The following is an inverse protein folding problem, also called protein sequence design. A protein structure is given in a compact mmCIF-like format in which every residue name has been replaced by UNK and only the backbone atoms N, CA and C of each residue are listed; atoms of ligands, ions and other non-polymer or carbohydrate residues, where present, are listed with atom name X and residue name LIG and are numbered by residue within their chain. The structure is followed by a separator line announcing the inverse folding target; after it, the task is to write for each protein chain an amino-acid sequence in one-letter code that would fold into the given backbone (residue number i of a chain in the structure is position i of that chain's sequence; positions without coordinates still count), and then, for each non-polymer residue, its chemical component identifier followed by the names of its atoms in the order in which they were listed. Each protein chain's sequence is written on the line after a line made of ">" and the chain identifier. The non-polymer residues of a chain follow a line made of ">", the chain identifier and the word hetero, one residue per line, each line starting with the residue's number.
data_IF_567657048097
#
_entry.id   IF_567657048097
#
_cell.length_a   1.000
_cell.length_b   1.000
_cell.length_c   1.000
_cell.angle_alpha   90.00
_cell.angle_beta   90.00
_cell.angle_gamma   90.00
#
_symmetry.space_group_name_H-M   'P 1'
#
loop_
_entity.id
_entity.type
_entity.pdbx_description
1 polymer ?
#
# COMPACT_ATOMS: atom_id res chain seq x y z
N UNK A 1 3.56 -15.04 -36.41
CA UNK A 1 3.64 -14.89 -35.25
C UNK A 1 4.91 -14.84 -34.55
N UNK A 2 4.99 -13.64 -34.01
CA UNK A 2 6.48 -13.13 -33.89
C UNK A 2 6.06 -11.41 -33.04
N UNK A 3 5.36 -11.46 -32.42
CA UNK A 3 4.88 -10.22 -31.91
C UNK A 3 4.69 -10.56 -30.19
N UNK A 4 4.24 -11.47 -29.56
CA UNK A 4 4.17 -11.31 -28.14
C UNK A 4 4.82 -11.17 -27.15
N UNK A 5 6.25 -11.62 -27.51
CA UNK A 5 7.25 -11.76 -25.94
C UNK A 5 7.98 -9.96 -26.01
N UNK A 6 6.96 -9.42 -26.64
CA UNK A 6 8.06 -7.63 -26.25
C UNK A 6 6.94 -6.88 -25.36
N UNK A 7 5.39 -7.11 -24.54
CA UNK A 7 4.87 -6.70 -23.96
C UNK A 7 5.10 -6.94 -22.42
N UNK A 8 5.09 -8.05 -21.71
CA UNK A 8 5.33 -8.06 -20.43
C UNK A 8 7.12 -8.33 -20.07
N UNK A 9 7.81 -7.44 -19.29
CA UNK A 9 8.73 -7.62 -19.39
C UNK A 9 9.16 -8.07 -17.41
N UNK A 10 9.77 -8.78 -17.06
CA UNK A 10 10.09 -9.54 -15.59
C UNK A 10 10.70 -8.56 -14.97
N UNK A 11 10.61 -8.15 -13.93
CA UNK A 11 11.20 -6.81 -13.12
C UNK A 11 12.47 -7.78 -12.51
N UNK A 12 13.85 -6.96 -12.64
CA UNK A 12 14.82 -7.32 -11.16
C UNK A 12 14.57 -6.39 -10.45
N UNK A 13 15.25 -6.65 -9.47
CA UNK A 13 15.47 -5.33 -8.38
C UNK A 13 15.64 -4.14 -8.86
N UNK A 14 16.79 -3.90 -9.50
CA UNK A 14 16.80 -3.12 -9.91
C UNK A 14 15.51 -2.04 -10.66
N UNK A 15 14.98 -3.21 -11.38
CA UNK A 15 13.86 -2.42 -12.55
C UNK A 15 13.21 -2.27 -11.08
N UNK A 16 12.33 -3.02 -10.13
CA UNK A 16 11.76 -2.94 -8.93
C UNK A 16 11.68 -0.98 -8.58
N UNK A 17 13.14 -1.16 -8.02
CA UNK A 17 13.35 0.58 -7.46
C UNK A 17 13.15 1.35 -8.44
N UNK A 18 13.39 1.21 -9.85
CA UNK A 18 13.52 2.24 -10.77
C UNK A 18 11.56 2.89 -11.08
N UNK A 19 11.13 1.32 -11.28
CA UNK A 19 9.42 1.68 -11.45
C UNK A 19 8.67 2.51 -10.03
N UNK A 20 9.23 1.78 -8.84
CA UNK A 20 8.62 2.15 -7.85
C UNK A 20 8.82 3.77 -7.31
N UNK A 21 10.00 4.62 -8.31
CA UNK A 21 10.67 6.09 -7.99
C UNK A 21 9.74 6.83 -8.96
N UNK A 22 8.57 6.07 -9.82
CA UNK A 22 7.60 6.49 -10.88
C UNK A 22 6.49 7.15 -10.24
N UNK A 23 5.76 6.01 -8.91
CA UNK A 23 5.12 5.69 -8.57
C UNK A 23 4.67 7.08 -7.80
N UNK A 24 3.36 7.14 -7.13
CA UNK A 24 2.72 8.40 -7.07
C UNK A 24 1.66 7.94 -5.27
N UNK A 25 1.59 6.58 -5.30
CA UNK A 25 0.36 6.15 -3.80
C UNK A 25 1.28 4.91 -3.73
N UNK A 26 0.50 4.31 -2.54
CA UNK A 26 0.91 2.92 -1.93
C UNK A 26 1.03 1.81 -3.09
N UNK A 27 -0.10 1.86 -3.87
CA UNK A 27 -0.05 0.64 -4.98
C UNK A 27 1.13 0.45 -5.98
N UNK A 28 1.91 1.14 -6.01
CA UNK A 28 3.10 1.37 -6.68
C UNK A 28 4.46 1.05 -5.88
N UNK A 29 3.75 0.70 -4.83
CA UNK A 29 5.47 0.41 -4.06
C UNK A 29 5.95 -1.15 -4.35
N UNK A 30 6.28 -1.45 -6.15
CA UNK A 30 6.40 -2.65 -6.51
C UNK A 30 7.67 -3.64 -5.48
N UNK A 31 8.34 -2.97 -4.86
CA UNK A 31 9.06 -3.71 -3.65
C UNK A 31 8.06 -4.40 -2.64
N UNK A 32 7.76 -3.98 -2.20
CA UNK A 32 6.39 -4.44 -1.51
C UNK A 32 5.51 -5.18 -2.00
N UNK A 33 4.97 -5.22 -2.84
CA UNK A 33 3.94 -6.27 -3.53
C UNK A 33 5.01 -7.33 -4.24
N UNK A 34 6.25 -7.00 -4.71
CA UNK A 34 6.69 -8.68 -5.04
C UNK A 34 6.92 -9.52 -4.14
N UNK A 35 6.69 -9.16 -2.78
CA UNK A 35 6.98 -9.98 -1.80
C UNK A 35 5.84 -10.26 -1.12
N UNK A 36 4.77 -10.41 -1.74
CA UNK A 36 3.17 -10.52 -1.42
C UNK A 36 2.62 -11.42 -2.28
N UNK A 37 2.37 -10.68 -3.50
CA UNK A 37 1.90 -11.01 -4.94
C UNK A 37 2.24 -11.80 -6.05
N UNK A 38 3.54 -12.13 -5.63
CA UNK A 38 4.30 -12.83 -6.93
C UNK A 38 5.70 -12.22 -7.50
N UNK A 39 6.03 -12.54 -8.85
CA UNK A 39 7.03 -12.35 -9.77
C UNK A 39 6.36 -11.01 -9.92
N UNK A 40 7.27 -9.93 -9.92
CA UNK A 40 6.75 -8.47 -10.69
C UNK A 40 7.09 -8.66 -12.11
N UNK A 41 6.51 -8.38 -12.90
CA UNK A 41 6.25 -7.81 -14.75
C UNK A 41 5.80 -6.54 -14.54
N UNK A 42 6.51 -5.60 -15.58
CA UNK A 42 5.53 -4.50 -16.23
C UNK A 42 5.25 -4.57 -17.83
N UNK A 43 4.02 -4.18 -18.14
CA UNK A 43 3.04 -4.15 -19.27
C UNK A 43 3.50 -2.69 -19.70
N UNK A 44 4.23 -2.84 -20.74
CA UNK A 44 4.46 -1.56 -21.54
C UNK A 44 5.08 -0.41 -20.76
N UNK A 45 5.88 -0.82 -20.05
CA UNK A 45 6.65 -0.06 -18.95
C UNK A 45 5.63 1.02 -18.33
N UNK A 46 4.41 0.44 -17.98
CA UNK A 46 3.25 1.43 -17.56
C UNK A 46 2.30 0.54 -16.32
N UNK A 47 1.73 -0.60 -16.49
CA UNK A 47 1.47 -0.96 -15.40
C UNK A 47 2.15 -2.06 -15.52
N UNK A 48 1.93 -2.37 -13.64
CA UNK A 48 2.45 -3.66 -13.14
C UNK A 48 1.76 -4.52 -12.90
N UNK A 49 2.49 -6.30 -13.23
CA UNK A 49 2.19 -7.24 -12.68
C UNK A 49 2.64 -8.23 -12.30
N UNK A 50 1.82 -9.24 -11.07
CA UNK A 50 2.66 -9.88 -10.47
C UNK A 50 1.57 -11.33 -10.33
N UNK A 51 2.49 -12.23 -10.46
CA UNK A 51 1.89 -13.38 -11.10
C UNK A 51 3.00 -14.23 -9.75
N UNK A 52 1.63 -14.75 -8.59
CA UNK A 52 2.25 -16.72 -7.95
C UNK A 52 2.19 -17.67 -8.68
N UNK A 53 3.17 -18.31 -9.43
CA UNK A 53 3.02 -19.31 -9.57
C UNK A 53 2.30 -20.31 -8.96
N UNK A 54 2.71 -20.64 -7.24
CA UNK A 54 2.49 -21.28 -6.57
C UNK A 54 0.47 -21.72 -6.45
N UNK A 55 -0.45 -20.46 -6.38
CA UNK A 55 -1.62 -20.18 -6.13
C UNK A 55 -2.00 -20.11 -7.52
N UNK A 56 -1.22 -19.62 -8.41
CA UNK A 56 -1.36 -19.57 -9.97
C UNK A 56 -2.93 -18.05 -9.72
N UNK A 57 -2.37 -16.91 -8.90
CA UNK A 57 -3.08 -15.40 -8.31
C UNK A 57 -2.26 -14.90 -9.58
N UNK A 58 -3.51 -13.86 -10.21
CA UNK A 58 -2.59 -12.69 -11.17
C UNK A 58 -3.13 -11.53 -10.56
N UNK A 59 -1.96 -10.51 -9.76
CA UNK A 59 -2.79 -9.33 -9.62
C UNK A 59 -2.35 -8.45 -10.72
N UNK A 60 -2.98 -6.99 -10.80
CA UNK A 60 -2.55 -6.45 -11.59
C UNK A 60 -3.07 -4.77 -11.34
N UNK A 61 -2.37 -4.01 -11.59
CA UNK A 61 -1.78 -2.49 -10.87
C UNK A 61 -2.34 -1.39 -12.35
N UNK A 62 -3.46 -1.57 -12.40
CA UNK A 62 -3.82 -0.50 -13.97
C UNK A 62 -3.56 0.89 -13.86
N UNK A 63 -3.22 1.45 -12.63
CA UNK A 63 -2.27 3.15 -12.60
C UNK A 63 -1.21 2.97 -13.21
N UNK A 64 -1.14 3.88 -14.27
CA UNK A 64 0.16 4.36 -15.46
C UNK A 64 0.99 4.94 -14.46
N UNK A 65 2.49 4.12 -14.61
CA UNK A 65 3.61 4.77 -14.22
C UNK A 65 4.24 5.57 -15.02
N UNK A 66 4.03 5.16 -16.24
CA UNK A 66 4.30 6.02 -17.40
C UNK A 66 3.48 6.74 -18.82
N UNK A 67 2.19 6.89 -18.58
CA UNK A 67 1.53 7.24 -20.13
C UNK A 67 0.39 6.67 -19.55
N UNK A 68 -0.89 6.77 -20.55
CA UNK A 68 -1.89 5.50 -20.61
C UNK A 68 -1.99 4.55 -21.81
N UNK A 69 -1.94 3.23 -21.18
CA UNK A 69 -2.20 2.28 -22.27
C UNK A 69 -3.24 1.75 -22.01
N UNK A 70 -3.57 0.69 -23.29
CA UNK A 70 -5.09 0.08 -23.45
C UNK A 70 -4.93 -0.27 -21.99
N UNK A 71 -5.74 -0.41 -20.87
CA UNK A 71 -5.52 -1.40 -19.70
C UNK A 71 -6.41 -3.29 -20.21
N UNK A 72 -7.47 -2.91 -20.91
CA UNK A 72 -7.99 -4.43 -21.30
C UNK A 72 -6.92 -4.78 -21.99
N UNK A 73 -6.43 -4.55 -22.32
CA UNK A 73 -4.86 -4.88 -23.31
C UNK A 73 -3.71 -5.51 -23.03
N UNK A 74 -3.69 -4.65 -21.41
CA UNK A 74 -2.49 -5.27 -20.00
C UNK A 74 -3.18 -6.58 -19.91
N UNK A 75 -4.87 -6.34 -19.45
CA UNK A 75 -5.14 -7.75 -18.18
C UNK A 75 -5.46 -8.70 -19.57
N UNK A 76 -5.60 -8.73 -21.01
CA UNK A 76 -6.26 -9.59 -22.01
C UNK A 76 -4.15 -10.07 -22.03
N UNK A 77 -3.07 -9.43 -22.19
CA UNK A 77 -1.90 -9.85 -22.66
C UNK A 77 -1.82 -10.78 -21.14
N UNK A 78 -1.41 -10.57 -20.15
CA UNK A 78 -1.53 -10.97 -18.94
C UNK A 78 -2.16 -12.53 -18.63
N UNK A 79 -3.45 -12.54 -19.13
CA UNK A 79 -4.31 -13.54 -19.21
C UNK A 79 -3.71 -14.53 -19.94
N UNK A 80 -3.04 -14.19 -21.14
CA UNK A 80 -2.89 -15.31 -22.17
C UNK A 80 -1.24 -15.76 -21.48
N UNK A 81 -0.81 -14.70 -21.02
CA UNK A 81 0.83 -15.20 -20.45
C UNK A 81 0.50 -16.08 -19.45
N UNK A 82 0.18 -15.81 -18.39
CA UNK A 82 -0.07 -16.68 -16.78
C UNK A 82 -1.02 -17.56 -17.07
N UNK A 83 -2.13 -17.50 -17.55
CA UNK A 83 -3.17 -18.73 -17.36
C UNK A 83 -3.54 -18.60 -15.82
N UNK A 84 -4.12 -17.40 -15.59
CA UNK A 84 -4.46 -17.89 -13.59
C UNK A 84 -5.45 -18.71 -13.63
N UNK A 85 -5.36 -19.08 -12.29
CA UNK A 85 -6.74 -19.16 -11.48
C UNK A 85 -8.07 -18.00 -10.83
N UNK A 86 -6.97 -17.36 -10.31
CA UNK A 86 -7.78 -16.14 -10.09
C UNK A 86 -7.22 -14.67 -10.77
N UNK A 87 -7.93 -13.62 -10.78
CA UNK A 87 -7.08 -12.55 -11.03
C UNK A 87 -7.73 -11.39 -10.09
N UNK A 88 -7.12 -10.11 -9.04
CA UNK A 88 -6.89 -9.77 -8.75
C UNK A 88 -6.18 -8.02 -9.70
N UNK A 89 -7.40 -7.27 -9.49
CA UNK A 89 -7.23 -6.08 -10.73
C UNK A 89 -7.20 -4.70 -9.40
N UNK A 90 -6.69 -3.92 -9.62
CA UNK A 90 -6.71 -2.67 -8.89
C UNK A 90 -6.38 -1.76 -9.83
N UNK A 91 -7.78 -0.62 -9.75
CA UNK A 91 -7.76 0.21 -11.28
C UNK A 91 -8.68 1.66 -10.76
N UNK A 92 -8.39 2.59 -11.56
CA UNK A 92 -9.10 3.90 -11.17
C UNK A 92 -10.49 3.66 -11.49
N UNK A 93 -11.08 3.12 -12.04
CA UNK A 93 -12.08 2.58 -12.68
C UNK A 93 -12.34 1.11 -12.78
N UNK A 94 -14.10 1.03 -12.86
CA UNK A 94 -14.73 -0.64 -12.41
C UNK A 94 -14.33 -0.66 -13.93
N UNK A 95 -14.13 -1.71 -14.00
CA UNK A 95 -13.79 -2.74 -15.33
C UNK A 95 -15.24 -3.93 -15.82
N UNK A 96 -15.26 -4.60 -16.78
CA UNK A 96 -16.44 -4.70 -16.89
C UNK A 96 -16.38 -6.20 -16.30
N UNK A 97 -17.97 -6.92 -16.14
CA UNK A 97 -18.07 -7.79 -15.41
C UNK A 97 -17.26 -9.13 -16.01
N UNK A 98 -17.49 -9.17 -17.09
CA UNK A 98 -16.48 -10.62 -17.76
C UNK A 98 -15.93 -10.25 -19.05
N UNK A 99 -13.92 -10.72 -18.55
CA UNK A 99 -13.02 -10.25 -19.27
C UNK A 99 -12.40 -11.63 -19.91
N UNK A 100 -13.01 -11.96 -21.13
CA UNK A 100 -12.90 -13.37 -21.58
C UNK A 100 -13.16 -14.68 -20.69
N UNK A 101 -12.62 -15.91 -20.36
CA UNK A 101 -13.06 -16.82 -19.68
C UNK A 101 -13.63 -16.53 -18.22
N UNK A 102 -13.05 -15.07 -17.78
CA UNK A 102 -13.43 -14.95 -16.06
C UNK A 102 -14.49 -14.26 -15.63
N UNK A 103 -14.89 -14.27 -14.71
CA UNK A 103 -16.05 -13.31 -14.12
C UNK A 103 -16.25 -12.88 -13.12
N UNK A 104 -15.84 -11.41 -12.29
CA UNK A 104 -15.90 -10.62 -11.76
C UNK A 104 -16.38 -11.16 -10.39
N UNK A 105 -16.70 -11.60 -9.60
CA UNK A 105 -17.67 -11.96 -8.12
C UNK A 105 -17.29 -11.13 -7.28
N UNK A 106 -16.68 -10.51 -6.99
CA UNK A 106 -16.41 -9.49 -6.29
C UNK A 106 -15.61 -7.98 -6.69
N UNK A 107 -16.68 -6.66 -6.39
CA UNK A 107 -16.41 -5.61 -6.62
C UNK A 107 -15.75 -4.58 -5.15
N UNK A 108 -14.81 -4.10 -5.20
CA UNK A 108 -14.42 -3.17 -3.98
C UNK A 108 -14.27 -2.12 -4.83
N UNK A 109 -14.96 -0.62 -3.67
CA UNK A 109 -14.74 0.77 -4.58
C UNK A 109 -14.08 1.47 -3.06
N UNK A 110 -13.08 2.16 -3.37
CA UNK A 110 -12.79 2.95 -1.96
C UNK A 110 -11.73 4.65 -3.01
N UNK A 111 -11.46 5.32 -2.04
CA UNK A 111 -10.42 6.39 -2.20
C UNK A 111 -9.30 6.26 -0.88
N UNK A 112 -8.14 6.37 -2.06
CA UNK A 112 -6.81 6.81 -1.51
C UNK A 112 -6.72 7.75 -1.02
N UNK A 113 -6.18 8.17 -0.19
CA UNK A 113 -5.83 9.80 0.72
C UNK A 113 -4.73 9.99 0.80
N UNK A 114 -4.24 11.45 0.32
CA UNK A 114 -3.01 12.03 0.70
C UNK A 114 -2.89 13.31 1.40
N UNK A 115 -2.52 13.22 2.47
CA UNK A 115 -1.61 14.87 2.98
C UNK A 115 -0.86 15.45 1.92
N UNK A 116 -1.22 16.63 1.96
CA UNK A 116 -0.35 17.88 1.13
C UNK A 116 0.83 18.28 2.16
N UNK A 117 2.03 17.98 1.81
CA UNK A 117 2.51 18.17 3.46
C UNK A 117 3.44 19.69 3.29
N UNK A 118 3.14 20.48 2.25
CA UNK A 118 2.93 22.21 1.81
C UNK A 118 2.17 22.73 2.74
N UNK A 119 0.62 22.43 2.73
CA UNK A 119 -0.35 22.92 2.78
C UNK A 119 -0.38 22.22 4.26
N UNK A 120 -0.09 21.48 4.80
CA UNK A 120 -0.24 21.12 6.26
C UNK A 120 1.05 21.71 7.74
N UNK A 121 0.04 22.42 8.77
CA UNK A 121 1.04 22.99 9.36
C UNK A 121 2.12 22.00 10.54
N UNK A 122 2.72 21.74 10.93
CA UNK A 122 3.57 21.31 11.60
C UNK A 122 3.41 21.61 13.10
N UNK A 123 3.14 22.84 13.27
CA UNK A 123 2.67 23.63 14.69
C UNK A 123 2.00 23.22 14.75
N UNK A 124 0.73 22.71 14.27
CA UNK A 124 -0.80 22.40 14.23
C UNK A 124 -1.17 23.90 14.76
N UNK A 125 -0.99 24.71 14.16
CA UNK A 125 -2.26 26.01 14.99
C UNK A 125 -3.16 26.10 14.21
N UNK A 126 -4.49 27.00 15.06
CA UNK A 126 -5.29 27.04 14.67
C UNK A 126 -6.58 26.36 15.00
N UNK A 127 -7.81 26.80 14.46
CA UNK A 127 -8.85 26.10 15.05
C UNK A 127 -9.05 24.46 14.64
N UNK A 128 -8.60 24.79 12.92
CA UNK A 128 -8.40 23.04 12.41
C UNK A 128 -7.97 21.93 13.11
N UNK A 129 -6.74 22.00 13.60
CA UNK A 129 -5.54 21.24 14.17
C UNK A 129 -5.54 21.15 15.60
N UNK A 130 -7.19 21.69 16.32
CA UNK A 130 -7.30 21.85 18.06
C UNK A 130 -6.97 20.63 18.32
N UNK A 131 -8.25 19.74 17.43
CA UNK A 131 -8.20 17.98 18.06
C UNK A 131 -6.34 17.06 18.19
N UNK A 132 -6.15 17.24 16.78
CA UNK A 132 -4.91 16.86 17.10
C UNK A 132 -3.65 17.20 17.38
N UNK A 133 -3.96 18.15 18.08
CA UNK A 133 -2.40 19.69 18.98
C UNK A 133 -2.97 18.84 20.14
N UNK A 134 -4.20 18.22 20.96
CA UNK A 134 -4.48 17.89 21.87
C UNK A 134 -4.02 16.39 22.08
N UNK A 135 -4.32 15.55 20.97
CA UNK A 135 -3.79 13.88 20.54
C UNK A 135 -1.98 13.61 21.01
N UNK A 136 -1.48 14.52 19.82
CA UNK A 136 -0.18 14.73 19.56
C UNK A 136 0.14 15.42 21.24
N UNK A 137 0.12 16.16 22.12
CA UNK A 137 0.42 16.41 22.88
C UNK A 137 -0.03 15.33 24.50
N UNK A 138 -1.38 14.69 24.38
CA UNK A 138 -1.45 13.96 25.29
C UNK A 138 -0.69 12.62 24.81
N UNK A 139 -0.34 12.06 23.76
CA UNK A 139 1.02 11.41 23.79
C UNK A 139 2.50 11.62 24.17
N UNK A 140 2.35 12.62 24.07
CA UNK A 140 3.88 13.22 24.52
C UNK A 140 3.46 13.03 25.89
N UNK A 141 2.53 13.52 26.56
CA UNK A 141 2.66 13.70 28.41
C UNK A 141 2.71 12.18 28.66
N UNK A 142 2.14 11.38 28.04
CA UNK A 142 2.24 9.55 28.08
C UNK A 142 3.84 8.93 27.67
N UNK A 143 4.78 9.85 27.30
CA UNK A 143 6.00 9.52 27.27
C UNK A 143 6.50 8.54 26.12
N UNK A 144 5.31 8.34 25.10
CA UNK A 144 5.37 8.19 23.67
C UNK A 144 6.95 8.72 23.02
N UNK A 145 7.78 7.80 22.56
CA UNK A 145 8.77 8.64 21.40
C UNK A 145 8.92 7.13 20.22
N UNK A 146 9.87 7.62 19.36
CA UNK A 146 9.70 7.05 18.24
C UNK A 146 11.34 7.16 17.83
N UNK A 147 11.59 5.55 16.88
CA UNK A 147 12.93 5.31 16.45
C UNK A 147 12.74 4.64 15.35
N UNK A 148 13.40 5.36 14.71
CA UNK A 148 13.61 4.73 12.87
C UNK A 148 14.64 3.89 12.76
N UNK A 149 14.01 2.60 12.34
CA UNK A 149 15.27 2.06 11.87
C UNK A 149 14.54 1.01 10.33
N UNK A 150 15.10 -0.05 10.44
CA UNK A 150 15.78 -1.29 10.05
C UNK A 150 15.38 -2.39 10.17
N UNK A 151 15.73 -2.20 11.41
CA UNK A 151 15.44 -4.19 12.30
C UNK A 151 14.20 -4.29 13.06
N UNK A 152 13.30 -5.76 12.12
CA UNK A 152 12.44 -5.86 12.88
C UNK A 152 13.13 -7.17 13.72
N UNK A 153 12.15 -7.22 14.79
CA UNK A 153 12.47 -7.87 16.31
C UNK A 153 11.30 -8.92 16.25
N UNK A 154 11.48 -9.81 17.20
CA UNK A 154 10.31 -10.86 17.53
C UNK A 154 8.96 -9.86 18.00
N UNK A 155 9.12 -8.47 18.57
CA UNK A 155 8.23 -7.76 18.90
C UNK A 155 7.04 -7.03 18.00
N UNK A 156 7.58 -7.03 16.67
CA UNK A 156 7.17 -7.11 15.71
C UNK A 156 6.11 -7.91 15.24
N UNK A 157 6.77 -9.02 14.72
CA UNK A 157 6.36 -10.21 14.17
C UNK A 157 4.87 -10.46 15.52
N UNK A 158 5.36 -10.53 16.69
CA UNK A 158 3.94 -10.18 17.83
C UNK A 158 2.98 -9.61 17.36
N UNK A 159 3.01 -8.43 17.52
CA UNK A 159 2.13 -7.18 16.91
C UNK A 159 1.67 -7.73 15.65
N UNK A 160 2.08 -7.83 14.78
CA UNK A 160 1.28 -8.17 13.24
C UNK A 160 0.56 -9.65 13.67
N UNK A 161 0.97 -10.49 14.68
CA UNK A 161 0.30 -11.74 14.54
C UNK A 161 -1.07 -11.05 15.53
N UNK A 162 -0.73 -10.33 16.38
CA UNK A 162 -1.97 -9.52 17.10
C UNK A 162 -3.09 -8.88 16.33
N UNK A 163 -2.48 -8.15 15.61
CA UNK A 163 -3.25 -7.22 14.36
C UNK A 163 -4.38 -8.51 13.66
N UNK A 164 -3.33 -9.16 13.35
CA UNK A 164 -4.30 -10.53 12.16
C UNK A 164 -5.06 -11.21 12.78
N UNK A 165 -5.57 -11.27 14.06
CA UNK A 165 -6.28 -12.08 15.35
C UNK A 165 -7.41 -11.24 15.37
N UNK A 166 -7.25 -9.85 15.22
CA UNK A 166 -8.11 -8.73 16.01
C UNK A 166 -9.91 -9.13 14.92
N UNK A 167 -9.58 -9.28 13.27
CA UNK A 167 -10.61 -9.35 12.33
C UNK A 167 -10.44 -10.02 11.39
N UNK A 168 -11.35 -10.66 10.46
CA UNK A 168 -11.34 -11.47 9.28
C UNK A 168 -10.29 -10.59 8.17
N UNK A 169 -9.37 -10.81 8.02
CA UNK A 169 -9.05 -9.47 6.67
C UNK A 169 -9.17 -10.44 5.22
N UNK A 170 -9.21 -9.87 4.41
CA UNK A 170 -8.67 -10.62 2.85
C UNK A 170 -7.62 -11.21 2.50
N UNK A 171 -7.47 -12.08 2.16
CA UNK A 171 -6.11 -13.15 2.43
C UNK A 171 -4.69 -12.00 1.30
N UNK A 172 -5.01 -11.03 0.26
CA UNK A 172 -4.29 -10.49 -0.03
C UNK A 172 -3.84 -9.39 1.31
N UNK A 173 -4.58 -9.11 2.05
CA UNK A 173 -3.75 -8.34 3.06
C UNK A 173 -2.89 -9.10 4.48
N UNK A 174 -3.56 -10.58 3.93
CA UNK A 174 -2.57 -11.62 4.88
C UNK A 174 -1.29 -11.99 4.27
N UNK A 175 -1.14 -11.66 2.87
CA UNK A 175 0.28 -12.04 2.03
C UNK A 175 0.69 -10.81 2.12
N UNK A 176 0.60 -9.51 2.45
CA UNK A 176 1.24 -8.39 2.68
C UNK A 176 1.89 -8.88 4.11
N UNK A 177 1.07 -9.14 5.11
CA UNK A 177 1.19 -8.82 7.03
C UNK A 177 2.46 -10.35 6.76
N UNK A 178 2.48 -11.23 6.34
CA UNK A 178 3.36 -12.37 6.21
C UNK A 178 4.23 -12.04 6.06
N UNK A 179 4.04 -11.16 4.47
CA UNK A 179 5.52 -10.65 3.62
C UNK A 179 6.20 -9.52 4.30
N UNK A 180 5.65 -8.79 5.39
CA UNK A 180 6.65 -7.28 5.73
C UNK A 180 7.93 -7.54 6.35
N UNK A 181 8.20 -8.79 6.65
CA UNK A 181 9.50 -9.16 7.04
C UNK A 181 10.43 -9.10 6.27
N UNK A 182 10.21 -10.24 5.11
CA UNK A 182 11.19 -10.26 3.57
C UNK A 182 11.45 -8.97 3.17
N UNK A 183 9.90 -7.99 2.86
CA UNK A 183 10.24 -6.73 2.35
C UNK A 183 11.25 -6.26 2.90
N UNK A 184 11.11 -5.74 4.53
CA UNK A 184 12.14 -4.34 4.82
C UNK A 184 13.22 -4.82 4.83
N UNK A 185 13.51 -6.93 5.55
CA UNK A 185 15.02 -7.54 4.93
C UNK A 185 15.56 -7.06 3.37
N UNK A 186 15.35 -7.26 2.41
CA UNK A 186 15.06 -7.48 1.03
C UNK A 186 15.90 -6.15 1.08
N UNK A 187 14.53 -5.38 0.74
CA UNK A 187 15.09 -3.89 0.13
C UNK A 187 15.53 -2.98 1.15
N UNK A 188 16.44 -1.83 0.44
CA UNK A 188 17.53 -0.70 1.73
C UNK A 188 16.08 0.37 1.18
N UNK A 189 14.53 0.51 0.72
CA UNK A 189 14.34 1.77 0.84
C UNK A 189 13.26 1.74 2.24
N UNK A 190 12.50 0.79 2.72
CA UNK A 190 11.56 0.44 3.49
C UNK A 190 12.18 1.10 4.84
N UNK A 191 11.57 1.91 5.66
CA UNK A 191 12.04 2.32 6.92
C UNK A 191 10.63 1.92 7.98
N UNK A 192 11.33 1.48 8.98
CA UNK A 192 10.43 1.39 10.06
C UNK A 192 10.08 2.50 11.26
N UNK A 193 9.36 2.72 11.46
CA UNK A 193 8.83 4.01 12.55
C UNK A 193 8.25 3.03 13.27
N UNK A 194 9.13 3.09 14.83
CA UNK A 194 8.87 2.11 16.09
C UNK A 194 8.46 3.49 16.95
N UNK A 195 6.70 2.73 17.33
CA UNK A 195 6.78 3.70 18.64
C UNK A 195 6.65 2.66 19.97
N UNK A 196 7.24 3.90 20.97
CA UNK A 196 7.78 2.98 22.45
C UNK A 196 7.04 3.58 23.74
N UNK A 197 6.83 3.29 24.47
CA UNK A 197 6.24 3.53 25.45
C UNK A 197 7.18 2.91 26.97
N UNK A 198 8.77 3.44 27.27
CA UNK A 198 10.16 2.92 27.62
C UNK A 198 10.41 1.99 27.29
N UNK A 199 11.01 1.03 27.12
CA UNK A 199 11.33 0.08 26.24
C UNK A 199 10.50 -1.13 25.87
N UNK A 200 9.17 -0.95 25.62
CA UNK A 200 7.98 -1.43 25.16
C UNK A 200 7.43 -0.76 23.82
N UNK A 201 7.91 -1.97 22.61
CA UNK A 201 7.33 -1.45 21.60
C UNK A 201 6.01 -1.49 21.51
N UNK A 202 4.89 -0.65 21.75
CA UNK A 202 3.78 -0.15 21.28
C UNK A 202 3.02 -0.26 20.12
N UNK A 203 3.55 -0.17 18.94
CA UNK A 203 3.56 0.03 17.45
C UNK A 203 4.35 0.25 16.24
N UNK A 204 4.28 -0.19 15.15
CA UNK A 204 5.04 0.34 14.35
C UNK A 204 4.07 0.68 12.82
N UNK A 205 5.24 1.44 12.31
CA UNK A 205 4.84 1.35 10.96
C UNK A 205 5.71 1.37 9.73
N UNK A 206 5.16 0.63 8.39
CA UNK A 206 6.52 0.57 7.64
C UNK A 206 6.05 1.95 6.79
N UNK A 207 6.84 2.63 6.22
CA UNK A 207 7.20 3.37 4.98
C UNK A 207 7.84 3.31 4.37
N UNK A 208 7.60 3.63 2.97
CA UNK A 208 8.27 3.64 1.72
C UNK A 208 8.33 4.55 1.25
N UNK A 209 9.43 4.92 0.20
CA UNK A 209 9.40 5.84 -0.76
C UNK A 209 8.74 5.99 -2.18
N UNK A 210 8.44 6.77 -2.99
CA UNK A 210 8.29 6.92 -4.16
C UNK A 210 8.89 7.89 -4.92
N UNK A 211 8.29 8.30 -5.89
CA UNK A 211 8.79 9.62 -6.52
C UNK A 211 8.71 11.17 -5.44
N UNK A 212 7.80 11.99 -5.43
CA UNK A 212 7.88 13.18 -4.06
C UNK A 212 6.97 12.62 -3.18
N UNK A 213 6.51 11.41 -2.81
CA UNK A 213 5.51 10.97 -1.91
C UNK A 213 6.13 9.63 -1.40
N UNK A 214 6.04 10.19 0.38
CA UNK A 214 6.24 8.68 0.86
C UNK A 214 4.95 8.21 1.25
N UNK A 215 5.02 7.28 1.35
CA UNK A 215 3.51 5.74 1.85
C UNK A 215 3.74 5.34 3.01
N UNK A 216 2.77 5.00 3.74
CA UNK A 216 2.55 4.62 4.79
C UNK A 216 1.91 2.56 4.52
N UNK A 217 2.29 1.68 3.81
CA UNK A 217 1.58 1.03 3.36
C UNK A 217 1.08 0.01 4.29
N UNK A 218 1.78 0.18 5.85
CA UNK A 218 1.45 -0.60 6.43
C UNK A 218 2.07 -0.30 8.05
N UNK A 219 0.60 -0.65 9.06
CA UNK A 219 0.40 -0.11 10.11
C UNK A 219 -0.11 -0.95 11.36
N UNK A 220 0.82 -1.15 12.40
CA UNK A 220 0.23 -2.41 13.46
C UNK A 220 0.56 -1.56 14.46
N UNK A 221 -0.43 -1.72 15.72
CA UNK A 221 -0.65 -0.97 16.73
C UNK A 221 -1.72 -1.74 18.19
N UNK A 222 -0.97 -1.90 18.86
CA UNK A 222 -1.58 -2.06 20.28
C UNK A 222 -2.88 -0.86 20.81
N UNK A 223 -3.94 -1.13 21.24
CA UNK A 223 -4.74 -0.22 21.83
C UNK A 223 -4.24 0.67 22.75
N UNK A 224 -3.41 1.67 22.63
CA UNK A 224 -2.76 2.78 23.18
C UNK A 224 -3.52 4.39 23.20
N UNK A 225 -3.92 5.15 23.89
CA UNK A 225 -4.50 6.69 23.50
C UNK A 225 -3.50 7.39 23.16
N UNK A 226 -4.26 7.44 21.66
CA UNK A 226 -3.70 8.53 20.86
C UNK A 226 -2.52 8.44 19.82
N UNK A 227 -2.10 6.88 19.89
CA UNK A 227 -0.28 6.49 19.19
C UNK A 227 -0.63 6.72 18.13
N UNK A 228 -1.95 6.13 17.32
CA UNK A 228 -1.95 6.51 15.73
C UNK A 228 -2.16 7.69 15.48
N UNK A 229 -2.54 9.19 16.04
CA UNK A 229 -2.34 10.32 16.21
C UNK A 229 -0.77 11.05 16.10
N UNK A 230 -0.22 9.84 17.40
CA UNK A 230 1.19 10.48 17.39
C UNK A 230 2.16 9.78 16.07
N UNK A 231 1.49 8.47 15.98
CA UNK A 231 2.34 8.11 14.53
C UNK A 231 2.64 8.90 12.93
N UNK A 232 1.16 8.98 12.64
CA UNK A 232 0.81 9.74 11.10
C UNK A 232 1.52 11.43 11.61
N UNK A 233 1.78 11.86 12.79
CA UNK A 233 2.24 13.38 13.11
C UNK A 233 3.73 13.66 13.07
N UNK A 234 4.61 12.27 13.78
CA UNK A 234 5.83 11.86 13.02
C UNK A 234 6.09 11.53 11.53
N UNK A 235 5.93 11.27 11.43
CA UNK A 235 5.63 10.70 9.83
C UNK A 235 5.72 12.11 9.18
N UNK A 236 4.32 12.85 9.59
CA UNK A 236 4.80 14.25 8.37
C UNK A 236 5.41 14.90 8.78
N UNK A 237 5.88 14.88 10.17
CA UNK A 237 6.99 15.79 10.25
C UNK A 237 8.36 15.48 9.37
N UNK A 238 8.85 14.20 9.67
CA UNK A 238 9.69 13.21 8.87
C UNK A 238 10.05 13.27 7.43
N UNK A 239 8.60 12.90 6.83
CA UNK A 239 8.26 13.73 5.22
C UNK A 239 8.55 14.73 4.74
N UNK A 240 7.88 15.98 5.68
CA UNK A 240 8.41 17.50 5.47
C UNK A 240 10.19 17.36 5.52
N UNK A 241 10.75 17.17 5.97
CA UNK A 241 12.69 16.74 6.54
C UNK A 241 13.02 16.30 4.98
N UNK A 242 12.49 15.24 5.25
CA UNK A 242 13.26 14.38 4.10
C UNK A 242 12.72 15.76 2.32
N UNK A 243 11.75 16.71 2.71
CA UNK A 243 11.56 17.37 1.21
C UNK A 243 10.48 16.73 0.60
N UNK A 244 9.76 15.40 1.25
CA UNK A 244 8.69 15.03 0.22
C UNK A 244 7.20 16.17 -0.28
N UNK A 245 6.13 15.88 -1.18
CA UNK A 245 5.35 16.99 -1.58
C UNK A 245 4.13 16.01 -1.00
N UNK A 246 3.93 14.80 -0.59
CA UNK A 246 3.24 14.29 0.03
C UNK A 246 3.39 12.95 1.25
N UNK A 247 2.54 12.92 1.61
CA UNK A 247 2.43 12.03 2.50
C UNK A 247 1.09 11.03 2.33
N UNK A 248 1.28 9.26 1.38
CA UNK A 248 0.23 8.51 1.11
C UNK A 248 -0.14 7.92 2.30
N UNK A 249 -1.60 7.88 2.87
CA UNK A 249 -1.83 7.08 4.19
C UNK A 249 -3.11 5.87 3.93
N UNK A 250 -3.05 5.69 2.53
CA UNK A 250 -3.79 4.57 1.70
C UNK A 250 -5.23 4.86 2.22
N UNK A 251 -6.02 3.41 1.65
CA UNK A 251 -7.16 3.89 1.40
C UNK A 251 -8.16 3.90 2.58
N UNK A 252 -9.39 4.73 2.11
CA UNK A 252 -10.56 4.99 3.45
C UNK A 252 -10.66 3.49 4.11
N UNK A 253 -10.92 2.69 3.92
CA UNK A 253 -11.68 1.31 4.33
C UNK A 253 -12.96 1.07 4.88
N UNK A 254 -12.92 2.11 5.48
CA UNK A 254 -14.66 2.09 6.13
C UNK A 254 -14.29 4.13 7.25
N UNK A 255 -15.58 4.41 7.54
CA UNK A 255 -15.83 5.19 7.78
C UNK A 255 -14.80 6.02 9.07
N UNK A 256 -14.68 4.93 9.97
CA UNK A 256 -13.96 5.24 11.14
C UNK A 256 -12.51 5.87 10.47
N UNK A 257 -11.74 4.83 9.68
CA UNK A 257 -10.52 5.27 8.95
C UNK A 257 -10.59 6.43 8.36
N UNK A 258 -11.60 6.28 7.56
CA UNK A 258 -11.80 7.97 6.79
C UNK A 258 -11.56 9.12 7.27
N UNK A 259 -12.62 9.04 8.48
CA UNK A 259 -12.71 10.13 9.25
C UNK A 259 -11.28 10.58 9.97
N UNK A 260 -10.64 9.06 10.39
CA UNK A 260 -9.49 9.41 10.92
C UNK A 260 -8.39 9.88 10.19
N UNK A 261 -8.49 9.60 9.03
CA UNK A 261 -7.56 10.72 7.84
C UNK A 261 -7.85 12.09 7.52
N UNK A 262 -9.24 12.08 7.46
CA UNK A 262 -10.08 13.41 6.67
C UNK A 262 -9.35 14.35 8.41
N UNK A 263 -9.62 13.73 9.44
CA UNK A 263 -9.60 14.60 10.62
C UNK A 263 -7.58 15.00 10.55
N UNK A 264 -6.77 14.43 9.55
CA UNK A 264 -5.42 15.25 9.40
C UNK A 264 -4.90 16.06 7.91
N UNK A 265 -6.21 16.53 8.04
CA UNK A 265 -6.21 16.96 6.46
C UNK A 265 -5.96 16.05 5.09
N UNK A 266 -5.69 15.14 5.24
CA UNK A 266 -5.74 13.92 4.34
C UNK A 266 -7.14 14.05 3.03
N UNK A 267 -6.68 14.49 1.91
CA UNK A 267 -7.34 14.68 0.77
C UNK A 267 -7.95 13.12 -0.40
N UNK A 268 -9.15 12.54 -0.58
CA UNK A 268 -9.23 11.82 -1.72
C UNK A 268 -7.99 12.42 -2.73
N UNK A 269 -7.43 11.03 -3.50
CA UNK A 269 -6.23 11.59 -4.96
C UNK A 269 -6.71 10.99 -5.34
N UNK A 270 -7.03 9.26 -5.23
CA UNK A 270 -7.34 8.67 -6.41
C UNK A 270 -8.65 7.84 -6.21
N UNK A 271 -9.35 7.43 -7.15
CA UNK A 271 -10.47 6.19 -7.04
C UNK A 271 -9.62 4.79 -7.32
N UNK A 272 -10.32 4.03 -6.26
CA UNK A 272 -9.59 3.13 -6.58
C UNK A 272 -10.65 1.65 -6.30
N UNK A 273 -10.76 0.74 -7.46
CA UNK A 273 -11.87 -0.30 -7.53
C UNK A 273 -10.84 -1.63 -7.51
N UNK A 274 -10.85 -1.92 -6.83
CA UNK A 274 -10.29 -4.11 -6.64
C UNK A 274 -11.65 -4.85 -6.80
N UNK A 275 -11.15 -5.24 -8.52
CA UNK A 275 -12.53 -6.22 -8.66
C UNK A 275 -11.33 -8.10 -8.75
N UNK A 276 -11.71 -8.58 -8.01
CA UNK A 276 -11.56 -10.02 -8.19
C UNK A 276 -12.57 -10.78 -9.10
N UNK A 277 -11.66 -10.97 -10.22
CA UNK A 277 -12.05 -12.26 -11.19
C UNK A 277 -12.19 -13.66 -11.09
N UNK A 278 -12.95 -14.91 -11.59
CA UNK A 278 -12.70 -15.90 -11.51
C UNK A 278 -12.68 -17.08 -12.67
N UNK A 279 -11.96 -17.74 -13.03
CA UNK A 279 -12.19 -18.89 -14.12
C UNK A 279 -13.46 -19.03 -14.02
N UNK A 280 -14.18 -19.38 -15.44
CA UNK A 280 -15.65 -19.72 -15.35
C UNK A 280 -15.33 -21.31 -15.55
N UNK A 281 -16.05 -21.81 -14.84
CA UNK A 281 -15.78 -23.57 -14.64
C UNK A 281 -16.15 -23.59 -16.22
N UNK A 282 -15.44 -24.26 -17.35
CA UNK A 282 -15.89 -25.30 -18.27
C UNK A 282 -16.82 -25.78 -18.01
N UNK A 283 -18.17 -25.85 -18.04
CA UNK A 283 -19.13 -26.69 -17.91
C UNK A 283 -18.64 -28.08 -18.12
N UNK A 284 -19.27 -29.14 -17.09
CA UNK A 284 -18.87 -30.74 -17.14
C UNK A 284 -20.00 -31.23 -17.87
#
# INVERSE_FOLDING_TARGET
>A
MEGAFWKLKKLTDDDMIYYQRRGYFDEHLVTLYSTAYGEPYIHKDTYLVYYDALSKNLSITLFGLNGDEDKLECVQTSLNTFKPRTLWITSPEELPVEIGEYRCERTFFDKDYQINLHEFDENLQGPPYKTLRYRVNNAKKRGYTIAIGREMTPAHSHLIALHMTKEIYNIWDYELYLGAEEYVRKFSSPRLFNAFLGDLLIGFDIVDVLSNTMATPLGFYLDYPSLADFMIYKEILYAKRQGFEWLDVGWGCNLGLEEFKKKWMAIPRFNVYMQEYHKLRSGS
#
